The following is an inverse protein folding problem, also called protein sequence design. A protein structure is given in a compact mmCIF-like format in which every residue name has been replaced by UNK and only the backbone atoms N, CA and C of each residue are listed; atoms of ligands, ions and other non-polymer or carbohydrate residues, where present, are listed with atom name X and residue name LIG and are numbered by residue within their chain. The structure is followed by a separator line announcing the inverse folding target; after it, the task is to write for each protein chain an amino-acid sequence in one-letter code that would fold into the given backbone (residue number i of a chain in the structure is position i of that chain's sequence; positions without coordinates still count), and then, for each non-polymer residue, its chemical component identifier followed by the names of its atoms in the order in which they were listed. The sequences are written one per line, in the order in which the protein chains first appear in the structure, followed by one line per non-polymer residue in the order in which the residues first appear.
data_IF_531353810488
#
_entry.id   IF_531353810488
#
_cell.length_a   1.000
_cell.length_b   1.000
_cell.length_c   1.000
_cell.angle_alpha   90.00
_cell.angle_beta   90.00
_cell.angle_gamma   90.00
#
_symmetry.space_group_name_H-M   'P 1'
#
loop_
_entity.id
_entity.type
_entity.pdbx_description
1 polymer ?
#
# COMPACT_ATOMS: atom_id res chain seq x y z
N UNK A 1 24.76 -4.53 11.73
CA UNK A 1 23.31 -4.26 12.36
C UNK A 1 22.34 -4.44 11.01
N UNK A 2 22.60 -3.32 10.25
CA UNK A 2 21.93 -3.24 8.83
C UNK A 2 21.51 -4.06 7.90
N UNK A 3 23.01 -5.20 7.89
CA UNK A 3 22.55 -6.70 7.28
C UNK A 3 21.87 -7.43 7.50
N UNK A 4 21.30 -7.37 9.12
CA UNK A 4 20.17 -8.14 9.74
C UNK A 4 18.84 -8.29 9.51
N UNK A 5 18.80 -6.99 9.52
CA UNK A 5 17.55 -6.03 9.12
C UNK A 5 17.06 -6.05 7.82
N UNK A 6 17.90 -6.05 6.66
CA UNK A 6 17.65 -5.99 5.19
C UNK A 6 17.16 -7.58 5.20
N UNK A 7 18.16 -8.40 5.53
CA UNK A 7 17.91 -9.92 5.64
C UNK A 7 16.49 -10.25 6.22
N UNK A 8 16.04 -9.86 7.30
CA UNK A 8 14.71 -9.93 7.50
C UNK A 8 13.51 -9.34 7.12
N UNK A 9 13.57 -8.63 6.20
CA UNK A 9 12.17 -7.70 5.71
C UNK A 9 12.46 -8.51 4.29
N UNK A 10 13.67 -8.64 3.28
CA UNK A 10 13.61 -9.83 2.57
C UNK A 10 12.92 -10.62 2.65
N UNK A 11 13.60 -11.62 3.56
CA UNK A 11 12.94 -13.04 3.85
C UNK A 11 10.79 -12.65 4.21
N UNK A 12 10.90 -11.57 4.72
CA UNK A 12 9.54 -11.41 5.22
C UNK A 12 8.46 -11.30 3.75
N UNK A 13 9.37 -10.13 3.18
CA UNK A 13 8.10 -9.91 1.60
C UNK A 13 8.48 -11.15 0.56
N UNK A 14 9.24 -12.58 0.52
CA UNK A 14 9.48 -13.57 -0.19
C UNK A 14 8.45 -14.28 0.37
N UNK A 15 8.49 -14.50 1.91
CA UNK A 15 7.59 -15.41 2.50
C UNK A 15 6.19 -15.19 2.26
N UNK A 16 5.27 -13.84 2.46
CA UNK A 16 4.34 -13.36 2.01
C UNK A 16 3.62 -13.22 0.55
N UNK A 17 4.28 -13.71 -0.39
CA UNK A 17 4.26 -13.43 -1.70
C UNK A 17 4.44 -15.55 -2.00
N UNK A 18 5.07 -15.97 -1.42
CA UNK A 18 5.22 -17.55 -1.43
C UNK A 18 3.64 -18.54 -0.70
N UNK A 19 3.52 -18.10 0.59
CA UNK A 19 2.29 -17.97 1.26
C UNK A 19 0.85 -17.12 0.87
N UNK A 20 0.96 -16.38 -0.22
CA UNK A 20 -0.26 -15.61 -0.52
C UNK A 20 -0.71 -14.85 0.54
N UNK A 21 0.01 -14.06 1.70
CA UNK A 21 -0.39 -13.76 2.98
C UNK A 21 0.01 -12.25 2.99
N UNK A 22 -0.59 -11.19 3.48
CA UNK A 22 -0.08 -9.92 3.24
C UNK A 22 -0.02 -9.77 5.04
N UNK A 23 0.72 -9.44 5.88
CA UNK A 23 0.77 -8.83 7.32
C UNK A 23 -0.52 -7.79 7.46
N UNK A 24 -0.52 -8.00 8.23
CA UNK A 24 -1.89 -7.08 8.92
C UNK A 24 -1.38 -5.43 9.22
N UNK A 25 -0.14 -5.38 9.78
CA UNK A 25 0.76 -4.05 9.83
C UNK A 25 1.18 -3.80 8.16
N UNK A 26 1.51 -4.11 6.92
CA UNK A 26 1.50 -3.62 5.63
C UNK A 26 0.19 -3.56 4.75
N UNK A 27 -0.72 -3.84 5.26
CA UNK A 27 -2.15 -3.35 4.90
C UNK A 27 -2.52 -2.37 6.08
N UNK A 28 -2.26 -1.65 6.47
CA UNK A 28 -2.44 -0.34 7.19
C UNK A 28 -2.20 0.46 6.12
N UNK A 29 -3.37 1.70 6.25
CA UNK A 29 -3.35 2.47 5.02
C UNK A 29 -3.69 3.92 5.98
N UNK A 30 -3.11 4.91 5.49
CA UNK A 30 -3.62 6.14 5.81
C UNK A 30 -4.72 6.81 4.96
N UNK A 31 -6.04 7.08 5.48
CA UNK A 31 -6.80 7.51 4.47
C UNK A 31 -6.94 8.77 4.17
N UNK A 32 -6.54 9.10 3.22
CA UNK A 32 -6.22 10.89 2.89
C UNK A 32 -7.76 11.16 1.77
N UNK A 33 -8.42 12.29 2.30
CA UNK A 33 -9.93 12.67 1.54
C UNK A 33 -8.72 14.02 1.32
N UNK A 34 -8.90 14.06 -0.71
CA UNK A 34 -8.60 14.85 -1.59
C UNK A 34 -9.66 15.66 -2.05
N UNK A 35 -10.13 16.42 -2.37
CA UNK A 35 -11.34 17.28 -3.02
C UNK A 35 -11.34 17.28 -4.33
N UNK A 36 -12.29 16.96 -4.60
CA UNK A 36 -12.41 16.92 -6.11
C UNK A 36 -12.61 18.27 -6.56
N UNK A 37 -11.72 18.65 -7.84
CA UNK A 37 -11.55 19.96 -8.75
C UNK A 37 -13.27 20.16 -8.93
N UNK A 38 -13.84 21.45 -8.76
CA UNK A 38 -15.32 21.99 -9.84
C UNK A 38 -16.32 21.27 -9.82
N UNK A 39 -16.15 21.15 -7.86
CA UNK A 39 -17.84 20.41 -7.14
C UNK A 39 -18.34 21.96 -6.70
N UNK A 40 -19.52 21.93 -6.71
CA UNK A 40 -20.61 22.70 -5.89
C UNK A 40 -20.38 22.78 -4.70
N UNK A 41 -20.56 21.53 -4.25
CA UNK A 41 -20.71 21.21 -2.66
C UNK A 41 -20.27 20.77 -1.92
N UNK A 42 -18.85 20.86 -0.97
CA UNK A 42 -17.88 19.86 -0.62
C UNK A 42 -18.63 19.64 1.01
N UNK A 43 -19.89 19.70 1.41
CA UNK A 43 -20.16 18.95 2.30
C UNK A 43 -20.63 17.74 2.10
N UNK A 44 -20.84 17.37 0.53
CA UNK A 44 -20.92 16.10 0.07
C UNK A 44 -19.95 15.11 0.32
N UNK A 45 -19.98 13.92 0.50
CA UNK A 45 -19.16 12.74 0.66
C UNK A 45 -18.25 12.58 -1.02
N UNK A 46 -19.57 12.67 -2.20
CA UNK A 46 -19.11 12.68 -3.48
C UNK A 46 -18.12 13.52 -4.02
N UNK A 47 -17.97 14.84 -3.18
CA UNK A 47 -16.84 16.24 -3.79
C UNK A 47 -15.07 15.84 -3.45
N UNK A 48 -15.73 14.32 -2.68
CA UNK A 48 -13.91 13.83 -2.33
C UNK A 48 -13.47 12.80 -3.10
N UNK A 49 -12.30 12.50 -3.06
CA UNK A 49 -11.73 11.12 -3.26
C UNK A 49 -10.96 10.76 -1.93
N UNK A 50 -10.74 9.76 -1.59
CA UNK A 50 -10.54 9.34 -0.85
C UNK A 50 -9.20 8.17 -1.24
N UNK A 51 -8.07 8.80 -0.82
CA UNK A 51 -6.59 7.84 -1.30
C UNK A 51 -6.05 7.41 -0.73
N UNK A 52 -5.67 5.94 -0.19
CA UNK A 52 -4.92 5.15 0.68
C UNK A 52 -3.43 5.42 0.39
N UNK A 53 -2.92 5.83 1.70
CA UNK A 53 -1.04 5.56 1.88
C UNK A 53 -1.30 4.76 2.56
N UNK A 54 -0.84 3.45 1.88
CA UNK A 54 -0.23 2.07 2.44
C UNK A 54 1.45 2.51 2.82
N UNK A 55 1.86 1.63 3.82
CA UNK A 55 3.25 1.84 4.39
C UNK A 55 4.09 1.25 3.33
N UNK A 56 4.99 1.42 3.38
CA UNK A 56 6.23 1.46 2.58
C UNK A 56 6.48 -0.23 2.12
N UNK A 57 6.23 -0.88 2.85
CA UNK A 57 6.41 -2.28 2.55
C UNK A 57 5.26 -2.99 2.31
N UNK A 58 3.58 -2.51 2.54
CA UNK A 58 2.77 -2.65 1.47
C UNK A 58 3.03 -2.74 0.08
N UNK A 59 3.24 -1.12 -0.17
CA UNK A 59 3.62 -0.52 -1.70
C UNK A 59 4.91 -1.31 -2.04
N UNK A 60 5.84 -1.81 -1.41
CA UNK A 60 6.90 -2.68 -2.32
C UNK A 60 6.03 -4.03 -2.71
N UNK A 61 5.68 -4.47 -1.65
CA UNK A 61 4.60 -5.80 -2.11
C UNK A 61 3.90 -5.94 -3.27
N UNK A 62 2.53 -4.88 -3.44
CA UNK A 62 2.19 -4.08 -4.43
C UNK A 62 2.83 -4.18 -5.97
N UNK A 63 4.35 -3.37 -5.55
CA UNK A 63 4.72 -3.22 -6.76
C UNK A 63 5.69 -4.75 -7.30
N UNK A 64 5.74 -5.01 -6.21
CA UNK A 64 6.13 -6.93 -6.60
C UNK A 64 5.36 -7.37 -7.57
N UNK A 65 3.99 -7.61 -6.81
CA UNK A 65 3.14 -8.57 -7.54
C UNK A 65 2.62 -7.76 -9.17
N UNK A 66 2.34 -6.11 -9.06
CA UNK A 66 2.41 -5.77 -10.78
C UNK A 66 2.81 -5.48 -11.73
N UNK A 67 4.43 -5.92 -11.25
CA UNK A 67 5.28 -6.42 -11.90
C UNK A 67 5.57 -7.66 -12.86
N UNK A 68 5.16 -8.58 -12.07
CA UNK A 68 4.83 -10.37 -11.89
C UNK A 68 3.48 -10.43 -13.23
N UNK A 69 2.90 -9.22 -13.00
CA UNK A 69 1.33 -9.18 -13.73
C UNK A 69 1.38 -8.96 -15.19
N UNK A 70 2.23 -7.75 -15.35
CA UNK A 70 2.49 -6.78 -16.35
C UNK A 70 3.19 -7.61 -17.45
N UNK A 71 3.97 -9.28 -17.25
CA UNK A 71 4.27 -9.99 -18.24
C UNK A 71 3.11 -10.66 -18.74
#
# INVERSE_FOLDING_TARGET
EERKGRRVITGVLKWSLEIGYVPKQFRRALGVMMRKPRKEDYGKPESYRVINLLDVWGKVLERMVGRRLEK
#
